data_IF_619733905708
#
_entry.id   IF_619733905708
#
_cell.length_a   1.000
_cell.length_b   1.000
_cell.length_c   1.000
_cell.angle_alpha   90.00
_cell.angle_beta   90.00
_cell.angle_gamma   90.00
#
_symmetry.space_group_name_H-M   'P 1'
#
loop_
_entity.id
_entity.type
_entity.pdbx_description
1 polymer ?
#
# COMPACT_ATOMS: atom_id res chain seq x y z
N UNK A 1 -24.93 -18.77 -22.20
CA UNK A 1 -24.85 -17.89 -21.58
C UNK A 1 -23.35 -17.06 -21.98
N UNK A 2 -24.22 -16.28 -23.16
CA UNK A 2 -22.92 -15.48 -23.53
C UNK A 2 -22.95 -14.07 -22.16
N UNK A 3 -20.93 -13.89 -22.60
CA UNK A 3 -20.22 -12.82 -21.67
C UNK A 3 -20.68 -11.10 -22.11
N UNK A 4 -21.08 -10.37 -21.52
CA UNK A 4 -21.55 -9.07 -21.78
C UNK A 4 -20.23 -8.32 -22.64
N UNK A 5 -20.29 -7.74 -23.49
CA UNK A 5 -19.49 -6.87 -24.54
C UNK A 5 -18.93 -5.43 -23.27
N UNK A 6 -19.21 -5.20 -22.59
CA UNK A 6 -18.10 -4.11 -21.71
C UNK A 6 -17.27 -5.37 -20.93
N UNK A 7 -17.18 -6.51 -20.94
CA UNK A 7 -16.43 -7.25 -20.31
C UNK A 7 -14.92 -6.84 -21.11
N UNK A 8 -13.81 -6.55 -20.50
CA UNK A 8 -12.31 -6.19 -21.47
C UNK A 8 -11.33 -7.49 -21.78
N UNK A 9 -11.45 -7.90 -23.16
CA UNK A 9 -10.44 -9.07 -23.22
C UNK A 9 -9.10 -8.80 -22.70
N UNK A 10 -8.55 -9.74 -21.79
CA UNK A 10 -6.88 -9.89 -21.20
C UNK A 10 -6.62 -10.57 -22.18
N UNK A 11 -5.42 -10.08 -22.80
CA UNK A 11 -4.66 -11.43 -23.54
C UNK A 11 -4.02 -12.10 -22.66
N UNK A 12 -3.83 -13.36 -22.23
CA UNK A 12 -2.69 -13.93 -21.45
C UNK A 12 -1.46 -14.39 -22.52
N UNK A 13 -0.09 -14.14 -21.71
CA UNK A 13 1.02 -14.58 -22.91
C UNK A 13 1.02 -16.08 -22.56
N UNK A 14 0.89 -17.24 -23.46
CA UNK A 14 1.64 -18.54 -23.04
C UNK A 14 3.36 -18.94 -23.11
N UNK A 15 3.22 -20.02 -22.41
CA UNK A 15 4.70 -20.57 -22.08
C UNK A 15 5.14 -21.57 -23.39
N UNK A 16 5.53 -20.93 -24.01
CA UNK A 16 6.35 -21.91 -24.90
C UNK A 16 6.66 -23.03 -24.45
N UNK A 17 6.50 -24.02 -25.53
CA UNK A 17 6.09 -26.03 -25.69
C UNK A 17 7.05 -25.72 -24.64
N UNK A 18 8.61 -26.11 -24.59
CA UNK A 18 9.41 -27.36 -24.30
C UNK A 18 10.03 -26.37 -22.51
N UNK A 19 9.38 -25.13 -22.18
CA UNK A 19 9.80 -24.34 -21.48
C UNK A 19 9.16 -24.58 -19.97
N UNK A 20 10.06 -26.13 -19.37
CA UNK A 20 9.33 -26.51 -18.31
C UNK A 20 10.43 -25.27 -17.21
N UNK A 21 9.47 -25.57 -15.73
CA UNK A 21 10.04 -24.98 -15.04
C UNK A 21 11.18 -25.05 -14.63
N UNK A 22 11.58 -26.60 -14.87
CA UNK A 22 12.67 -27.70 -13.79
C UNK A 22 14.23 -27.42 -14.59
N UNK A 23 13.49 -26.59 -16.01
CA UNK A 23 15.42 -26.76 -16.97
C UNK A 23 15.97 -25.29 -16.43
N UNK A 24 17.21 -26.24 -16.39
CA UNK A 24 18.59 -24.94 -15.41
C UNK A 24 18.48 -23.79 -16.27
N UNK A 25 18.70 -24.24 -17.74
CA UNK A 25 18.70 -23.47 -18.60
C UNK A 25 17.88 -22.18 -18.67
N UNK A 26 16.52 -22.21 -18.36
CA UNK A 26 15.42 -21.23 -18.53
C UNK A 26 15.03 -20.72 -17.18
N UNK A 27 15.80 -20.82 -16.23
CA UNK A 27 16.25 -20.32 -14.63
C UNK A 27 15.39 -18.71 -14.88
N UNK A 28 16.26 -18.36 -15.79
CA UNK A 28 16.22 -16.66 -15.95
C UNK A 28 14.78 -16.27 -16.48
N UNK A 29 14.42 -17.08 -17.49
CA UNK A 29 13.23 -16.97 -17.93
C UNK A 29 11.93 -17.01 -17.21
N UNK A 30 12.04 -18.28 -16.42
CA UNK A 30 11.13 -18.28 -15.00
C UNK A 30 11.66 -17.71 -14.05
N UNK A 31 12.51 -16.77 -13.63
CA UNK A 31 12.57 -16.10 -12.35
C UNK A 31 11.84 -14.76 -13.19
N UNK A 32 11.99 -14.33 -14.31
CA UNK A 32 11.21 -12.75 -14.88
C UNK A 32 9.73 -12.99 -15.21
N UNK A 33 9.56 -14.33 -15.48
CA UNK A 33 7.95 -14.69 -15.40
C UNK A 33 7.49 -14.10 -14.28
N UNK A 34 7.93 -15.21 -13.20
CA UNK A 34 7.43 -15.33 -11.89
C UNK A 34 7.61 -13.54 -10.76
N UNK A 35 8.23 -12.62 -11.39
CA UNK A 35 8.39 -11.50 -10.58
C UNK A 35 7.57 -10.69 -11.53
N UNK A 36 7.09 -10.96 -13.03
CA UNK A 36 6.22 -10.16 -13.85
C UNK A 36 4.25 -10.44 -12.98
N UNK A 37 4.44 -11.40 -12.57
CA UNK A 37 2.69 -12.59 -12.05
C UNK A 37 2.80 -11.72 -10.83
N UNK A 38 4.08 -11.68 -9.79
CA UNK A 38 3.73 -11.39 -8.60
C UNK A 38 3.60 -10.25 -8.66
N UNK A 39 4.10 -8.80 -9.36
CA UNK A 39 3.79 -7.59 -9.78
C UNK A 39 2.70 -7.57 -10.25
N UNK A 40 1.77 -7.88 -11.33
CA UNK A 40 0.27 -7.99 -11.56
C UNK A 40 -0.35 -8.26 -10.28
N UNK A 41 -0.06 -9.44 -9.68
CA UNK A 41 -1.04 -9.66 -8.35
C UNK A 41 -1.22 -8.85 -7.62
N UNK A 42 -0.35 -8.15 -7.26
CA UNK A 42 0.31 -7.29 -6.47
C UNK A 42 -0.40 -5.81 -6.55
N UNK A 43 -0.35 -5.60 -7.91
CA UNK A 43 -1.28 -4.26 -8.42
C UNK A 43 -2.38 -4.29 -8.43
N UNK A 44 -3.30 -6.03 -8.64
CA UNK A 44 -4.42 -5.74 -9.02
C UNK A 44 -5.64 -6.90 -7.40
N UNK A 45 -4.58 -6.83 -6.71
CA UNK A 45 -5.25 -6.55 -4.97
C UNK A 45 -5.14 -5.89 -4.26
N UNK A 46 -4.08 -4.64 -4.44
CA UNK A 46 -4.13 -4.10 -3.42
C UNK A 46 -5.22 -3.03 -3.82
N UNK A 47 -5.75 -1.96 -2.98
CA UNK A 47 -6.89 -1.22 -3.38
C UNK A 47 -6.40 0.03 -4.08
N UNK A 48 -7.26 0.42 -5.66
CA UNK A 48 -6.53 1.12 -6.03
C UNK A 48 -6.71 2.92 -5.54
N UNK A 49 -5.46 3.24 -6.19
CA UNK A 49 -4.63 4.15 -5.28
C UNK A 49 -3.79 4.08 -4.00
N UNK A 50 -3.91 3.10 -3.44
CA UNK A 50 -2.90 2.79 -2.32
C UNK A 50 -1.78 2.13 -2.81
N UNK A 51 -1.13 1.19 -3.93
CA UNK A 51 0.08 0.76 -4.52
C UNK A 51 1.02 1.24 -4.09
N UNK A 52 1.09 2.36 -4.16
CA UNK A 52 2.49 3.44 -4.09
C UNK A 52 2.92 2.97 -2.73
N UNK A 53 2.07 2.83 -1.77
CA UNK A 53 2.34 2.51 -0.30
C UNK A 53 3.18 1.57 -0.41
N UNK A 54 2.73 0.24 -0.27
CA UNK A 54 3.22 -0.67 -1.07
C UNK A 54 4.93 -0.62 -1.73
N UNK A 55 4.85 -0.14 -2.73
CA UNK A 55 5.95 0.08 -3.35
C UNK A 55 6.87 0.81 -2.65
N UNK A 56 6.96 1.82 -1.74
CA UNK A 56 7.35 2.41 -1.30
C UNK A 56 8.25 1.74 0.05
N UNK A 57 7.53 1.13 0.44
CA UNK A 57 8.23 -0.22 1.91
C UNK A 57 8.50 -1.49 0.46
N UNK A 58 8.75 -1.70 -0.57
CA UNK A 58 9.07 -2.63 -1.49
C UNK A 58 8.67 -3.85 -1.48
N UNK A 59 7.31 -3.55 -0.70
CA UNK A 59 6.51 -4.99 -1.03
C UNK A 59 6.61 -5.82 0.64
N UNK A 60 8.24 -5.15 1.47
CA UNK A 60 7.85 -5.70 3.00
C UNK A 60 7.19 -5.27 4.14
N UNK A 61 6.98 -5.90 4.81
CA UNK A 61 6.42 -5.27 6.56
C UNK A 61 6.85 -4.73 6.73
N UNK A 62 7.07 -2.94 7.69
CA UNK A 62 8.18 -2.92 8.40
C UNK A 62 8.44 -3.26 9.55
N UNK A 63 6.98 -4.05 9.93
CA UNK A 63 7.38 -4.64 11.71
C UNK A 63 7.96 -5.69 11.85
N UNK A 64 8.10 -6.62 10.90
CA UNK A 64 8.55 -7.97 11.05
C UNK A 64 9.42 -8.29 10.03
N UNK A 65 9.88 -7.19 8.93
CA UNK A 65 10.86 -7.36 7.98
C UNK A 65 10.35 -8.33 7.20
N UNK A 66 9.00 -9.28 7.16
CA UNK A 66 8.92 -10.00 5.69
C UNK A 66 7.80 -9.75 5.11
N UNK A 67 8.29 -10.06 3.26
CA UNK A 67 7.13 -9.84 2.08
C UNK A 67 5.96 -10.04 2.82
N UNK A 68 5.20 -8.94 2.19
CA UNK A 68 3.36 -8.51 2.70
C UNK A 68 2.97 -10.09 1.89
N UNK A 69 3.08 -10.81 1.04
CA UNK A 69 2.72 -12.08 0.40
C UNK A 69 1.23 -11.96 0.24
N UNK A 70 0.51 -12.33 0.87
CA UNK A 70 -0.86 -12.12 0.77
C UNK A 70 -1.60 -10.94 0.69
N UNK A 71 -1.71 -10.29 0.22
CA UNK A 71 -2.17 -8.80 -0.11
C UNK A 71 -3.68 -8.95 0.30
N UNK A 72 -4.40 -9.88 1.15
CA UNK A 72 -5.67 -10.25 0.97
C UNK A 72 -5.49 -10.02 2.88
N UNK A 73 -4.59 -10.20 3.62
CA UNK A 73 -4.22 -10.21 4.79
C UNK A 73 -3.23 -9.17 5.20
N UNK A 74 -3.75 -7.87 4.99
CA UNK A 74 -2.45 -6.65 5.05
C UNK A 74 -3.30 -5.55 5.17
N UNK A 75 -3.24 -5.09 6.47
CA UNK A 75 -3.78 -3.92 6.81
C UNK A 75 -3.18 -2.50 6.77
N UNK A 76 -3.63 -1.14 6.58
CA UNK A 76 -2.60 -0.06 6.49
C UNK A 76 -2.66 0.44 7.65
N UNK A 77 -1.45 0.90 8.58
CA UNK A 77 -1.25 1.13 10.06
C UNK A 77 -0.69 2.94 9.67
N UNK A 78 -1.15 3.43 10.81
CA UNK A 78 -0.68 4.70 10.41
C UNK A 78 0.56 5.28 11.47
N UNK A 79 2.21 5.50 10.80
CA UNK A 79 2.64 5.40 11.43
C UNK A 79 3.33 6.24 12.79
N UNK A 80 2.50 7.66 12.57
CA UNK A 80 1.69 8.41 13.79
C UNK A 80 0.13 8.08 13.67
N UNK A 81 -0.09 7.87 15.13
CA UNK A 81 -1.51 7.81 15.46
C UNK A 81 -2.07 8.83 15.28
N UNK A 82 -3.21 8.98 15.04
CA UNK A 82 -4.46 10.08 14.79
C UNK A 82 -4.77 10.56 16.24
N UNK A 83 -4.78 10.01 16.94
CA UNK A 83 -4.70 11.18 18.26
C UNK A 83 -3.53 11.89 19.07
N UNK A 84 -2.35 11.36 17.99
CA UNK A 84 -1.30 12.39 17.89
C UNK A 84 -1.00 12.99 17.15
N UNK A 85 -2.01 13.39 16.16
CA UNK A 85 -2.12 14.66 15.13
C UNK A 85 -1.43 13.77 14.12
N UNK A 86 -1.40 12.34 13.73
CA UNK A 86 -1.03 11.47 12.77
C UNK A 86 -2.37 12.08 11.51
N UNK A 87 -1.76 12.41 10.23
CA UNK A 87 -2.78 12.24 9.21
C UNK A 87 -2.65 11.16 8.42
N UNK A 88 -4.00 10.78 7.48
CA UNK A 88 -4.49 9.76 6.79
C UNK A 88 -4.02 10.34 5.29
N UNK A 89 -2.47 10.29 5.38
CA UNK A 89 -1.42 11.03 4.41
C UNK A 89 -0.26 9.33 3.83
N UNK A 90 -0.66 9.33 2.26
CA UNK A 90 0.19 8.76 1.85
C UNK A 90 2.03 8.02 3.08
N UNK A 91 2.46 9.68 3.03
CA UNK A 91 3.65 9.64 4.13
C UNK A 91 3.58 8.52 5.15
N UNK A 92 2.32 8.82 5.69
CA UNK A 92 2.33 8.48 7.23
C UNK A 92 1.81 6.90 7.65
N UNK A 93 0.90 6.58 5.90
CA UNK A 93 0.58 5.18 5.87
C UNK A 93 1.63 3.96 5.65
N UNK A 94 1.93 2.78 6.34
CA UNK A 94 2.27 1.65 5.83
C UNK A 94 1.47 0.66 6.11
N UNK A 95 1.72 -0.22 4.74
CA UNK A 95 1.05 -1.73 4.96
C UNK A 95 1.84 -2.75 6.37
N UNK A 96 1.20 -3.61 6.69
CA UNK A 96 1.65 -4.37 7.62
C UNK A 96 0.63 -5.81 7.33
N UNK A 97 1.07 -6.67 7.70
CA UNK A 97 0.28 -7.80 7.99
C UNK A 97 -0.56 -7.49 9.12
N UNK A 98 -1.95 -8.21 9.26
CA UNK A 98 -2.68 -8.50 10.24
C UNK A 98 -2.36 -8.63 11.51
N UNK A 99 -1.29 -9.70 11.41
CA UNK A 99 -1.40 -9.81 12.72
C UNK A 99 -0.05 -8.96 13.37
N UNK A 100 0.81 -8.31 12.52
CA UNK A 100 1.16 -7.30 12.85
C UNK A 100 0.60 -5.92 13.90
N UNK A 101 0.01 -5.65 12.82
CA UNK A 101 -1.25 -4.40 13.30
C UNK A 101 -1.87 -4.99 14.72
N UNK A 102 -2.18 -6.21 14.88
CA UNK A 102 -2.92 -6.50 15.89
C UNK A 102 -1.35 -6.56 16.99
N UNK A 103 -0.23 -7.25 17.03
CA UNK A 103 0.82 -6.36 17.50
C UNK A 103 1.25 -5.24 18.05
N UNK A 104 1.42 -4.75 16.74
CA UNK A 104 1.62 -2.77 17.04
C UNK A 104 0.60 -2.43 18.19
N UNK A 105 -0.97 -2.32 18.14
CA UNK A 105 -2.06 -1.95 18.80
C UNK A 105 -1.85 -2.77 20.30
N UNK A 106 -1.32 -3.76 20.43
CA UNK A 106 -1.59 -4.38 21.63
C UNK A 106 -0.46 -3.92 22.54
N UNK A 107 1.09 -3.58 21.93
CA UNK A 107 2.03 -3.35 22.57
C UNK A 107 2.41 -1.77 22.57
N UNK A 108 1.17 -1.20 22.38
CA UNK A 108 1.37 0.34 22.05
C UNK A 108 2.55 0.85 20.68
N UNK A 109 0.90 1.80 19.57
CA UNK A 109 1.74 2.37 18.64
C UNK A 109 2.62 3.31 18.30
N UNK A 110 2.76 3.83 20.03
CA UNK A 110 4.05 4.85 20.11
C UNK A 110 4.99 4.20 20.64
N UNK A 111 5.17 3.16 20.93
CA UNK A 111 6.51 2.73 21.34
C UNK A 111 7.49 2.88 20.69
N UNK A 112 8.71 3.65 21.11
CA UNK A 112 9.83 3.83 20.68
C UNK A 112 10.32 2.86 18.99
N UNK A 113 10.28 1.69 20.17
CA UNK A 113 10.91 0.51 19.32
C UNK A 113 10.31 0.02 17.91
N UNK A 114 8.62 0.27 18.51
CA UNK A 114 8.01 -0.25 17.01
C UNK A 114 7.74 1.11 16.36
N UNK A 115 8.00 2.24 16.60
CA UNK A 115 8.01 3.27 15.56
C UNK A 115 9.47 3.41 15.06
N UNK A 116 10.28 3.23 15.14
CA UNK A 116 12.02 2.86 15.22
C UNK A 116 11.84 1.69 13.76
N UNK A 117 10.72 0.93 13.84
CA UNK A 117 10.67 -0.04 13.17
C UNK A 117 10.28 0.00 11.95
N UNK A 118 8.90 0.93 12.47
CA UNK A 118 8.14 1.60 11.03
C UNK A 118 8.72 2.92 10.23
N UNK A 119 9.33 3.71 10.77
CA UNK A 119 10.25 4.44 10.17
C UNK A 119 11.37 3.56 8.89
N UNK A 120 12.11 2.68 9.91
CA UNK A 120 13.84 2.43 9.19
C UNK A 120 12.88 1.72 7.73
N UNK A 121 11.86 0.68 8.05
CA UNK A 121 11.17 0.21 6.04
C UNK A 121 10.70 1.68 5.15
N UNK A 122 10.83 2.85 5.48
CA UNK A 122 10.81 3.49 4.17
C UNK A 122 11.76 4.43 4.07
N UNK A 123 12.45 4.45 2.90
CA UNK A 123 13.82 4.50 2.65
C UNK A 123 13.36 6.46 2.56
N UNK A 124 12.29 7.39 2.18
CA UNK A 124 11.90 8.37 2.19
C UNK A 124 11.31 9.00 3.37
N UNK A 125 11.38 9.52 4.96
CA UNK A 125 10.96 9.89 5.87
C UNK A 125 9.90 11.35 5.28
N UNK A 126 8.47 10.99 6.12
CA UNK A 126 7.59 12.08 5.69
C UNK A 126 8.29 13.67 5.94
N UNK A 127 8.45 14.00 4.94
CA UNK A 127 8.98 15.98 4.87
C UNK A 127 8.29 16.03 5.59
N UNK A 128 8.28 16.96 6.63
CA UNK A 128 7.01 17.42 8.03
C UNK A 128 7.10 18.43 7.54
N UNK A 129 6.86 18.80 6.22
CA UNK A 129 5.42 20.29 6.06
C UNK A 129 4.76 20.74 7.03
N UNK A 130 5.60 21.68 8.15
CA UNK A 130 4.44 21.90 8.91
C UNK A 130 3.10 22.90 8.11
N UNK A 131 1.70 22.33 8.17
CA UNK A 131 0.92 22.74 7.20
C UNK A 131 0.39 23.74 8.34
N UNK A 132 0.27 25.33 7.49
CA UNK A 132 -0.27 26.69 7.58
C UNK A 132 -1.75 26.31 8.38
N UNK A 133 -2.16 27.21 9.36
CA UNK A 133 -3.40 26.46 9.93
C UNK A 133 -4.70 26.55 8.47
N UNK A 134 -5.70 25.75 8.65
CA UNK A 134 -6.53 25.86 7.18
C UNK A 134 -6.95 27.22 8.07
N UNK A 135 -7.11 28.57 7.13
CA UNK A 135 -7.95 29.52 7.01
C UNK A 135 -9.49 29.62 7.11
N UNK A 136 -10.49 29.83 8.12
CA UNK A 136 -11.61 29.42 8.20
C UNK A 136 -12.00 30.50 6.66
N UNK A 137 -12.95 29.48 5.78
CA UNK A 137 -13.57 30.13 4.80
C UNK A 137 -14.08 31.55 5.71
N UNK A 138 -14.76 33.09 4.45
CA UNK A 138 -15.46 34.10 5.12
C UNK A 138 -16.65 33.50 5.12
N UNK A 139 -17.51 33.40 5.97
CA UNK A 139 -19.22 32.84 5.90
C UNK A 139 -20.21 33.55 4.42
N UNK A 140 -20.55 33.06 4.39
CA UNK A 140 -21.45 33.51 3.05
C UNK A 140 -22.19 34.41 3.37
N UNK A 141 -22.30 35.93 3.25
CA UNK A 141 -23.11 37.34 3.15
C UNK A 141 -24.16 36.12 3.02
N UNK A 142 -25.58 36.51 3.63
CA UNK A 142 -26.88 36.22 3.50
C UNK A 142 -27.19 37.64 2.85
N UNK A 143 -27.62 37.33 2.00
CA UNK A 143 -28.54 39.09 1.12
C UNK A 143 -30.00 38.69 1.94
N UNK A 144 -30.48 39.73 2.80
CA UNK A 144 -31.60 40.23 3.37
C UNK A 144 -32.27 40.44 2.12
N UNK A 145 -33.85 39.91 2.26
CA UNK A 145 -35.00 40.06 0.97
C UNK A 145 -35.75 40.85 2.10
N UNK A 146 -36.11 41.94 1.76
CA UNK A 146 -36.79 43.08 2.19
C UNK A 146 -38.33 43.40 1.30
N UNK A 147 -38.89 43.24 2.33
CA UNK A 147 -40.71 42.98 1.64
C UNK A 147 -41.04 44.14 0.18
#
# INVERSE_FOLDING_TARGET
MEKPLWTKITRHTLVTHNYSPDNPDLQEYWRKRKERQSKKTAEGRLPKGKNKIALRQNYVCPYCGQQLGDYNKVHLHHIVPKEHGGQDKYNNLVYVHEDCHHTIHALGATNPEIQKKLYEGIKTPPKNRKQKPKGTKPGRREKGCTE
#
